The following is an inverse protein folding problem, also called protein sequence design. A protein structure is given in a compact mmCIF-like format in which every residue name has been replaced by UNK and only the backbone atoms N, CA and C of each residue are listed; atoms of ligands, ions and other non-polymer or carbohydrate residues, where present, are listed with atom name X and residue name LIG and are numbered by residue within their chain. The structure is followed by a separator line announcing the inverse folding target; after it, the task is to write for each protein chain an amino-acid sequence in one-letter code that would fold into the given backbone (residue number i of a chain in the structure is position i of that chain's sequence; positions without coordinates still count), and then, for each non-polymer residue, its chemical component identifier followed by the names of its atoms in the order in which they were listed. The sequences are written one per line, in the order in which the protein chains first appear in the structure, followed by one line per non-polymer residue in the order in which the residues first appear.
data_IF_890575220242
#
_entry.id   IF_890575220242
#
_cell.length_a   1.000
_cell.length_b   1.000
_cell.length_c   1.000
_cell.angle_alpha   90.00
_cell.angle_beta   90.00
_cell.angle_gamma   90.00
#
_symmetry.space_group_name_H-M   'P 1'
#
loop_
_entity.id
_entity.type
_entity.pdbx_description
1 polymer ?
#
# COMPACT_ATOMS: atom_id res chain seq x y z
N UNK A 1 -17.62 -38.73 -19.44
CA UNK A 1 -17.10 -37.89 -18.37
C UNK A 1 -16.44 -36.66 -19.44
N UNK A 2 -17.14 -35.39 -19.61
CA UNK A 2 -16.68 -34.85 -19.82
C UNK A 2 -15.55 -33.65 -18.91
N UNK A 3 -14.02 -33.19 -18.90
CA UNK A 3 -13.53 -32.94 -18.26
C UNK A 3 -14.03 -31.40 -18.57
N UNK A 4 -14.03 -30.71 -17.60
CA UNK A 4 -14.50 -29.40 -17.30
C UNK A 4 -13.30 -28.54 -18.28
N UNK A 5 -13.26 -27.74 -19.38
CA UNK A 5 -12.56 -26.80 -19.58
C UNK A 5 -11.70 -26.34 -18.77
N UNK A 6 -10.73 -26.31 -18.68
CA UNK A 6 -9.41 -25.56 -17.55
C UNK A 6 -10.23 -24.34 -17.49
N UNK A 7 -10.05 -23.50 -16.64
CA UNK A 7 -10.40 -22.05 -16.10
C UNK A 7 -9.56 -21.46 -16.86
N UNK A 8 -10.01 -19.81 -17.83
CA UNK A 8 -9.44 -19.43 -18.95
C UNK A 8 -8.60 -18.48 -18.11
N UNK A 9 -8.27 -18.21 -16.59
CA UNK A 9 -7.63 -17.29 -15.94
C UNK A 9 -7.16 -18.34 -14.49
N UNK A 10 -5.20 -18.91 -15.03
CA UNK A 10 -4.45 -19.49 -13.79
C UNK A 10 -4.24 -18.98 -12.48
N UNK A 11 -4.78 -17.24 -12.54
CA UNK A 11 -4.54 -16.50 -11.33
C UNK A 11 -5.23 -15.53 -11.66
N UNK A 12 -6.51 -15.22 -10.85
CA UNK A 12 -7.11 -14.11 -10.27
C UNK A 12 -6.91 -13.47 -9.39
N UNK A 13 -6.32 -11.99 -9.11
CA UNK A 13 -6.06 -10.88 -8.54
C UNK A 13 -7.00 -10.03 -8.03
N UNK A 14 -7.44 -9.99 -7.14
CA UNK A 14 -8.63 -8.73 -6.77
C UNK A 14 -8.09 -7.58 -6.07
N UNK A 15 -8.66 -6.57 -6.60
CA UNK A 15 -7.79 -5.40 -6.17
C UNK A 15 -6.92 -4.59 -6.30
N UNK A 16 -6.68 -3.64 -7.83
CA UNK A 16 -5.78 -3.30 -8.62
C UNK A 16 -5.02 -2.11 -7.71
N UNK A 17 -4.83 -2.26 -6.58
CA UNK A 17 -3.81 -1.24 -5.66
C UNK A 17 -2.53 -1.10 -6.08
N UNK A 18 -1.69 -0.37 -5.42
CA UNK A 18 -0.17 -1.37 -5.39
C UNK A 18 0.20 -2.49 -4.96
N UNK A 19 -0.32 -3.18 -4.17
CA UNK A 19 -0.07 -4.46 -4.13
C UNK A 19 -0.92 -5.56 -5.33
N UNK A 20 -1.65 -5.51 -5.44
CA UNK A 20 -2.42 -6.31 -6.24
C UNK A 20 -1.76 -6.10 -8.00
N UNK A 21 -1.22 -4.66 -8.49
CA UNK A 21 -0.81 -4.56 -9.78
C UNK A 21 0.62 -5.29 -9.95
N UNK A 22 1.62 -4.90 -8.64
CA UNK A 22 2.87 -6.06 -8.30
C UNK A 22 2.43 -7.25 -8.20
N UNK A 23 1.16 -8.02 -8.01
CA UNK A 23 1.18 -9.21 -8.17
C UNK A 23 0.65 -9.71 -9.53
N UNK A 24 -0.24 -9.22 -10.12
CA UNK A 24 -0.47 -9.09 -11.69
C UNK A 24 0.75 -9.38 -12.62
N UNK A 25 1.44 -8.32 -12.31
CA UNK A 25 2.97 -8.65 -12.85
C UNK A 25 3.56 -9.45 -12.99
N UNK A 26 3.76 -9.70 -11.39
CA UNK A 26 4.68 -10.82 -10.59
C UNK A 26 4.04 -12.18 -11.35
N UNK A 27 2.67 -12.06 -11.48
CA UNK A 27 2.34 -13.32 -11.49
C UNK A 27 2.55 -13.81 -13.23
N UNK A 28 2.21 -12.92 -13.77
CA UNK A 28 2.35 -12.81 -15.60
C UNK A 28 3.81 -13.14 -15.85
N UNK A 29 4.91 -12.20 -15.30
CA UNK A 29 6.28 -12.36 -15.72
C UNK A 29 6.82 -14.07 -15.31
N UNK A 30 5.74 -14.75 -14.48
CA UNK A 30 6.11 -15.88 -13.99
C UNK A 30 5.68 -17.26 -14.62
N UNK A 31 4.84 -16.73 -15.76
CA UNK A 31 4.04 -17.31 -16.80
C UNK A 31 2.47 -17.78 -16.20
N UNK A 32 2.29 -17.10 -15.76
CA UNK A 32 0.65 -17.39 -15.45
C UNK A 32 0.06 -16.54 -16.24
N UNK A 33 -0.68 -17.01 -16.94
CA UNK A 33 -2.47 -16.19 -17.42
C UNK A 33 -3.32 -15.30 -16.34
N UNK A 34 -3.47 -13.95 -16.01
CA UNK A 34 -3.79 -13.32 -15.51
C UNK A 34 -4.74 -12.62 -14.88
N UNK A 35 -5.68 -12.46 -14.76
CA UNK A 35 -6.99 -11.57 -14.77
C UNK A 35 -6.76 -11.09 -13.12
N UNK A 36 -6.64 -9.53 -13.47
CA UNK A 36 -7.14 -7.93 -12.45
C UNK A 36 -8.04 -7.89 -12.42
N UNK A 37 -8.76 -7.87 -11.42
CA UNK A 37 -10.41 -7.28 -11.39
C UNK A 37 -10.34 -6.01 -9.88
N UNK A 38 -10.54 -4.78 -10.59
CA UNK A 38 -10.46 -3.61 -9.91
C UNK A 38 -12.08 -3.03 -9.88
N UNK A 39 -12.65 -2.87 -8.74
CA UNK A 39 -13.83 -2.29 -8.39
C UNK A 39 -14.05 -0.90 -9.05
N UNK A 40 -12.84 0.46 -8.76
CA UNK A 40 -12.93 1.54 -9.57
C UNK A 40 -13.09 1.38 -11.00
N UNK A 41 -12.82 2.45 -11.51
CA UNK A 41 -12.79 2.58 -13.16
C UNK A 41 -11.34 2.83 -13.26
N UNK A 42 -10.69 2.87 -12.33
CA UNK A 42 -8.93 2.58 -12.65
C UNK A 42 -8.21 2.21 -11.74
N UNK A 43 -7.11 1.54 -11.69
CA UNK A 43 -5.96 0.87 -10.89
C UNK A 43 -5.79 2.35 -10.29
N UNK A 44 -4.86 1.61 -9.10
CA UNK A 44 -3.53 2.30 -8.55
C UNK A 44 -3.72 2.47 -7.05
N UNK A 45 -5.52 1.90 -6.36
CA UNK A 45 -5.55 2.25 -5.45
C UNK A 45 -5.20 3.64 -4.24
N UNK A 46 -4.40 3.41 -3.59
CA UNK A 46 -4.02 4.34 -2.28
C UNK A 46 -3.23 5.27 -2.67
N UNK A 47 -2.40 4.92 -3.93
CA UNK A 47 -1.33 5.81 -4.38
C UNK A 47 -2.23 6.26 -5.35
N UNK A 48 -2.74 6.20 -5.90
CA UNK A 48 -3.59 7.02 -7.12
C UNK A 48 -4.95 7.81 -6.53
N UNK A 49 -5.88 7.11 -5.09
CA UNK A 49 -7.17 7.60 -5.37
C UNK A 49 -7.00 8.18 -3.84
N UNK A 50 -6.08 8.17 -3.42
CA UNK A 50 -5.89 9.04 -1.72
C UNK A 50 -4.39 8.95 -1.71
N UNK A 51 -3.72 9.43 -2.75
CA UNK A 51 -2.36 10.08 -2.73
C UNK A 51 -1.57 10.79 -0.95
N UNK A 52 -0.55 9.98 -0.74
CA UNK A 52 0.10 10.84 0.65
C UNK A 52 1.12 11.36 -0.25
N UNK A 53 1.71 11.57 -1.04
CA UNK A 53 2.65 12.93 -1.82
C UNK A 53 4.02 12.21 -2.01
N UNK A 54 4.06 11.05 -0.88
CA UNK A 54 5.48 10.57 -1.40
C UNK A 54 5.98 9.08 -1.35
N UNK A 55 6.49 8.64 -2.22
CA UNK A 55 6.78 7.70 -1.98
C UNK A 55 8.22 6.91 -1.64
N UNK A 56 8.70 6.27 -0.81
CA UNK A 56 9.88 5.94 -0.14
C UNK A 56 10.31 4.46 -0.90
N UNK A 57 11.55 4.28 -1.24
CA UNK A 57 12.06 2.74 -0.88
C UNK A 57 13.29 2.68 -0.07
N UNK A 58 13.20 1.64 0.73
CA UNK A 58 14.37 1.46 1.69
C UNK A 58 15.20 0.96 1.64
N UNK A 59 16.22 1.20 1.98
CA UNK A 59 18.01 0.52 1.77
C UNK A 59 18.64 -0.08 3.61
N UNK A 60 19.14 -1.12 3.30
CA UNK A 60 19.96 -1.73 4.38
C UNK A 60 21.12 -0.44 4.67
N UNK A 61 21.59 -0.86 5.92
CA UNK A 61 22.51 -0.32 6.42
C UNK A 61 23.70 0.18 5.44
N UNK A 62 23.92 -0.46 4.33
CA UNK A 62 24.97 -0.22 3.61
C UNK A 62 24.35 0.71 2.03
N UNK A 63 23.10 1.08 2.48
CA UNK A 63 22.48 1.57 1.30
C UNK A 63 22.14 1.18 0.07
N UNK A 64 22.29 -0.41 0.13
CA UNK A 64 21.56 -1.03 -1.18
C UNK A 64 19.75 -1.29 -0.78
N UNK A 65 19.15 -1.20 -1.77
CA UNK A 65 17.67 -0.83 -1.49
C UNK A 65 17.52 -2.69 -1.32
N UNK A 66 16.33 -2.15 -0.20
CA UNK A 66 15.54 -3.71 -0.15
C UNK A 66 13.89 -3.80 -0.88
N UNK A 67 13.59 -2.64 -1.35
CA UNK A 67 12.18 -2.84 -2.16
C UNK A 67 12.71 -2.47 -3.74
N UNK A 68 12.91 -3.45 -4.65
CA UNK A 68 12.91 -3.59 -5.58
C UNK A 68 11.88 -3.95 -6.74
N UNK A 69 12.20 -4.64 -7.64
CA UNK A 69 11.79 -5.45 -8.67
C UNK A 69 10.59 -4.51 -9.14
N UNK A 70 9.41 -4.58 -9.14
CA UNK A 70 7.97 -4.30 -9.96
C UNK A 70 7.99 -2.77 -9.27
N UNK A 71 8.31 -2.56 -7.66
CA UNK A 71 8.10 -1.20 -7.30
C UNK A 71 8.95 -0.17 -7.56
N UNK A 72 10.30 -0.62 -8.26
CA UNK A 72 11.47 0.36 -9.01
C UNK A 72 11.15 0.60 -10.39
N UNK A 73 10.19 -0.14 -11.27
CA UNK A 73 9.60 0.33 -12.50
C UNK A 73 8.62 1.50 -12.56
N UNK A 74 7.66 1.09 -11.50
CA UNK A 74 6.96 2.67 -11.46
C UNK A 74 7.48 3.59 -10.48
N UNK A 75 8.32 3.67 -9.83
CA UNK A 75 9.05 4.64 -8.77
C UNK A 75 10.44 4.84 -9.53
N UNK A 76 10.64 5.99 -10.41
CA UNK A 76 11.74 6.12 -10.91
C UNK A 76 12.39 6.77 -9.90
N UNK A 77 13.70 6.26 -10.02
CA UNK A 77 14.74 6.73 -8.64
C UNK A 77 15.54 7.97 -9.54
N UNK A 78 15.95 9.00 -8.50
CA UNK A 78 16.85 9.95 -8.58
C UNK A 78 17.87 9.04 -7.42
N UNK A 79 17.92 8.54 -7.59
CA UNK A 79 19.13 7.70 -6.60
C UNK A 79 20.09 8.80 -6.12
N UNK A 80 20.28 9.04 -4.80
CA UNK A 80 21.04 9.84 -4.08
C UNK A 80 21.93 9.15 -2.94
N UNK A 81 22.99 8.90 -2.72
CA UNK A 81 23.86 8.03 -2.19
C UNK A 81 23.92 8.56 -0.90
N UNK A 82 23.53 7.71 0.64
CA UNK A 82 23.65 8.78 2.10
C UNK A 82 22.45 8.62 2.87
N UNK A 83 21.80 7.73 2.33
CA UNK A 83 20.82 7.65 3.76
C UNK A 83 19.84 6.18 3.60
N UNK A 84 19.46 5.49 4.49
CA UNK A 84 18.65 4.33 4.92
C UNK A 84 17.58 4.26 4.19
N UNK A 85 17.02 5.47 3.42
CA UNK A 85 15.58 5.36 2.39
C UNK A 85 15.92 6.44 1.63
N UNK A 86 15.57 6.63 -0.25
CA UNK A 86 14.91 7.18 -1.12
C UNK A 86 13.81 7.52 -1.24
N UNK A 87 13.37 8.68 -0.87
CA UNK A 87 11.91 9.45 -0.45
C UNK A 87 11.95 10.47 -1.90
N UNK A 88 10.54 10.38 -3.07
CA UNK A 88 10.57 11.23 -3.81
C UNK A 88 9.03 11.58 -3.65
N UNK A 89 8.57 12.64 -4.08
CA UNK A 89 7.38 13.39 -4.31
C UNK A 89 6.86 12.68 -5.63
N UNK A 90 5.65 12.18 -5.82
CA UNK A 90 4.98 12.04 -7.00
C UNK A 90 3.79 12.50 -7.62
N UNK A 91 3.34 12.28 -8.67
CA UNK A 91 2.28 13.01 -9.21
C UNK A 91 1.53 11.47 -9.30
N UNK A 92 0.14 11.60 -8.99
CA UNK A 92 -0.49 10.35 -8.82
C UNK A 92 -0.96 10.18 -10.29
N UNK A 93 -1.61 11.13 -11.62
CA UNK A 93 -1.65 10.71 -12.70
C UNK A 93 -0.14 9.80 -13.37
N UNK A 94 0.94 10.64 -12.91
CA UNK A 94 2.36 10.19 -13.90
C UNK A 94 2.56 8.37 -13.29
N UNK A 95 1.69 8.17 -11.89
CA UNK A 95 1.96 6.88 -11.05
C UNK A 95 0.62 5.89 -12.12
N UNK A 96 -0.49 6.62 -12.00
CA UNK A 96 -1.19 5.86 -12.95
C UNK A 96 -0.95 5.19 -13.91
N UNK A 97 -0.62 6.43 -14.78
CA UNK A 97 -0.14 6.16 -16.12
C UNK A 97 1.02 5.24 -16.27
N UNK A 98 2.03 4.75 -15.31
CA UNK A 98 2.74 4.18 -15.35
C UNK A 98 2.32 2.54 -14.96
N UNK A 99 1.40 2.62 -13.89
CA UNK A 99 0.99 1.05 -13.54
C UNK A 99 -0.06 0.96 -15.22
N UNK A 100 -0.85 1.29 -15.67
CA UNK A 100 -1.48 1.23 -16.83
C UNK A 100 -0.22 0.78 -18.36
N UNK A 101 0.74 1.33 -18.31
CA UNK A 101 1.84 0.88 -19.43
C UNK A 101 1.89 -0.47 -18.57
N UNK A 102 2.67 -0.51 -17.63
CA UNK A 102 3.31 -1.77 -17.35
C UNK A 102 2.45 -2.79 -17.79
N UNK A 103 1.23 -2.94 -16.98
CA UNK A 103 0.07 -4.04 -17.35
C UNK A 103 -0.27 -4.19 -18.49
N UNK A 104 -0.38 -3.00 -19.43
CA UNK A 104 -0.71 -3.25 -20.93
C UNK A 104 0.61 -3.93 -21.29
N UNK A 105 1.83 -3.92 -21.31
CA UNK A 105 2.81 -4.02 -21.91
C UNK A 105 2.87 -5.86 -21.56
N UNK A 106 2.12 -5.87 -20.87
CA UNK A 106 1.90 -7.91 -20.20
C UNK A 106 0.88 -8.71 -20.74
N UNK A 107 1.66 -9.31 -21.80
CA UNK A 107 0.68 -10.06 -23.04
C UNK A 107 -0.13 -11.23 -21.92
N UNK A 108 0.28 -11.50 -20.93
CA UNK A 108 -0.81 -12.44 -20.02
C UNK A 108 -1.26 -11.81 -18.93
N UNK A 109 -2.00 -10.53 -18.97
CA UNK A 109 -2.44 -9.84 -18.46
C UNK A 109 -3.25 -9.24 -18.64
N UNK A 110 -5.12 -9.51 -18.16
CA UNK A 110 -6.31 -8.78 -18.47
C UNK A 110 -6.55 -8.11 -17.23
N UNK A 111 -7.18 -6.68 -17.29
CA UNK A 111 -7.33 -5.77 -16.57
C UNK A 111 -8.74 -6.05 -16.56
N UNK A 112 -9.59 -6.06 -15.76
CA UNK A 112 -11.04 -5.12 -15.83
C UNK A 112 -11.17 -4.60 -14.53
N UNK A 113 -11.62 -3.04 -14.92
CA UNK A 113 -11.71 -2.15 -14.48
C UNK A 113 -13.30 -1.91 -13.83
N UNK A 114 -14.06 -1.48 -13.22
CA UNK A 114 -15.48 -0.97 -12.39
C UNK A 114 -15.98 -2.36 -12.45
N UNK A 115 -15.54 -3.45 -11.66
CA UNK A 115 -15.87 -4.89 -11.64
C UNK A 115 -15.57 -5.33 -9.84
N UNK A 116 -16.55 -5.03 -9.44
CA UNK A 116 -16.26 -5.51 -8.18
C UNK A 116 -16.80 -6.44 -7.94
N UNK A 117 -16.02 -7.29 -6.96
CA UNK A 117 -16.04 -8.82 -6.56
C UNK A 117 -17.17 -8.82 -5.40
N UNK A 118 -18.77 -9.40 -5.62
CA UNK A 118 -19.73 -9.21 -4.57
C UNK A 118 -19.89 -10.44 -3.86
N UNK A 119 -19.27 -11.65 -4.08
CA UNK A 119 -18.74 -12.58 -3.54
C UNK A 119 -18.42 -13.70 -4.00
N UNK A 120 -18.36 -15.04 -3.22
CA UNK A 120 -17.07 -15.83 -3.24
C UNK A 120 -17.92 -17.25 -3.33
N UNK A 121 -17.44 -18.29 -3.66
CA UNK A 121 -17.85 -19.62 -3.84
C UNK A 121 -16.68 -20.68 -3.34
N UNK A 122 -17.12 -21.26 -2.16
CA UNK A 122 -16.06 -22.26 -1.78
C UNK A 122 -15.92 -23.71 -1.66
N UNK A 123 -15.23 -24.30 -2.18
CA UNK A 123 -15.18 -25.86 -1.43
C UNK A 123 -14.07 -26.53 -1.11
N UNK A 124 -14.71 -27.04 0.07
CA UNK A 124 -13.37 -28.29 1.41
C UNK A 124 -12.29 -26.94 1.69
N UNK A 125 -12.42 -25.83 1.81
CA UNK A 125 -10.99 -25.12 1.71
C UNK A 125 -10.50 -24.37 0.75
N UNK A 126 -10.81 -24.39 -0.22
CA UNK A 126 -10.61 -23.50 -1.42
C UNK A 126 -11.48 -22.67 -2.01
N UNK A 127 -11.04 -21.67 -2.79
CA UNK A 127 -12.06 -20.64 -3.32
C UNK A 127 -12.17 -21.44 -4.83
N UNK A 128 -13.53 -21.73 -5.25
CA UNK A 128 -13.49 -21.59 -6.63
C UNK A 128 -13.72 -20.86 -7.80
N UNK A 129 -14.71 -19.59 -7.07
CA UNK A 129 -14.74 -18.79 -8.48
C UNK A 129 -15.26 -17.55 -6.96
N UNK A 130 -15.24 -16.24 -7.76
CA UNK A 130 -15.69 -14.81 -7.18
C UNK A 130 -16.93 -14.45 -8.15
N UNK A 131 -17.66 -14.03 -7.48
CA UNK A 131 -18.95 -13.41 -8.40
C UNK A 131 -19.18 -11.97 -8.28
N UNK A 132 -18.87 -11.43 -9.92
CA UNK A 132 -18.95 -10.25 -10.49
C UNK A 132 -20.02 -10.03 -11.29
N UNK A 133 -20.50 -8.60 -11.40
CA UNK A 133 -21.60 -8.16 -12.31
C UNK A 133 -21.86 -8.72 -13.64
N UNK A 134 -20.68 -9.30 -14.24
CA UNK A 134 -20.60 -9.99 -15.53
C UNK A 134 -20.95 -11.90 -15.28
N UNK A 135 -20.79 -12.00 -14.05
CA UNK A 135 -20.94 -13.50 -13.69
C UNK A 135 -19.64 -14.15 -12.70
N UNK A 136 -19.42 -15.64 -12.49
CA UNK A 136 -18.68 -16.40 -12.01
C UNK A 136 -17.21 -16.37 -12.46
N UNK A 137 -16.31 -16.33 -12.09
CA UNK A 137 -14.87 -16.15 -12.54
C UNK A 137 -14.31 -17.04 -11.66
N UNK A 138 -14.01 -18.02 -12.57
CA UNK A 138 -13.11 -19.24 -11.81
C UNK A 138 -11.60 -19.18 -11.82
N UNK A 139 -10.50 -19.57 -10.89
CA UNK A 139 -9.00 -19.56 -11.24
C UNK A 139 -8.74 -20.78 -10.23
N UNK A 140 -7.68 -20.85 -10.68
CA UNK A 140 -6.36 -21.98 -9.99
C UNK A 140 -6.37 -21.84 -8.49
N UNK A 141 -6.14 -20.22 -8.64
CA UNK A 141 -5.58 -19.36 -7.72
C UNK A 141 -6.18 -17.90 -7.36
N UNK A 142 -6.55 -17.83 -6.08
CA UNK A 142 -6.67 -16.75 -6.20
C UNK A 142 -5.95 -15.71 -5.39
N UNK A 143 -5.67 -13.90 -5.54
CA UNK A 143 -4.41 -13.32 -4.63
C UNK A 143 -5.88 -12.25 -4.13
N UNK A 144 -5.73 -11.88 -2.70
CA UNK A 144 -6.46 -11.38 -2.32
C UNK A 144 -5.86 -9.68 -1.97
N UNK A 145 -5.74 -8.77 -3.09
CA UNK A 145 -5.11 -7.52 -3.53
C UNK A 145 -5.77 -6.54 -2.81
N UNK A 146 -7.10 -6.88 -1.58
CA UNK A 146 -7.63 -5.25 -1.42
C UNK A 146 -7.22 -5.34 -0.11
N UNK A 147 -7.30 -4.61 -0.03
CA UNK A 147 -6.46 -3.55 1.08
C UNK A 147 -7.14 -4.08 2.75
N UNK A 148 -8.19 -4.34 2.48
CA UNK A 148 -9.28 -4.92 4.11
C UNK A 148 -9.82 -6.48 3.90
N UNK A 149 -8.69 -7.33 3.20
CA UNK A 149 -8.92 -8.95 3.06
C UNK A 149 -10.05 -9.08 2.86
N UNK A 150 -10.69 -8.48 1.75
CA UNK A 150 -12.45 -8.50 1.74
C UNK A 150 -12.15 -9.64 0.95
N UNK A 151 -11.69 -10.20 0.25
CA UNK A 151 -11.70 -11.47 -0.55
C UNK A 151 -11.47 -12.92 0.33
N UNK A 152 -10.51 -12.75 1.45
CA UNK A 152 -10.32 -13.70 2.54
C UNK A 152 -11.32 -13.71 3.37
N UNK A 153 -11.84 -12.34 4.07
CA UNK A 153 -12.79 -12.85 5.03
C UNK A 153 -14.09 -13.10 4.09
N UNK A 154 -14.50 -12.48 2.79
CA UNK A 154 -15.97 -13.35 2.75
C UNK A 154 -15.94 -14.92 1.91
N UNK A 155 -14.70 -15.52 1.79
CA UNK A 155 -14.22 -16.75 2.10
C UNK A 155 -14.01 -17.70 3.36
N UNK A 156 -14.62 -16.71 4.83
CA UNK A 156 -14.13 -17.16 6.17
C UNK A 156 -12.99 -17.10 6.70
N UNK A 157 -11.91 -16.87 6.01
CA UNK A 157 -10.45 -16.52 6.62
C UNK A 157 -11.00 -15.93 8.06
N UNK A 158 -10.19 -16.42 9.05
CA UNK A 158 -10.35 -15.10 10.44
C UNK A 158 -9.38 -14.28 10.39
N UNK A 159 -9.98 -12.86 11.23
CA UNK A 159 -9.20 -11.74 10.93
C UNK A 159 -8.88 -11.16 12.47
N UNK A 160 -8.28 -10.07 12.40
CA UNK A 160 -8.18 -8.76 13.50
C UNK A 160 -8.73 -7.44 13.07
N UNK A 161 -9.18 -6.53 13.58
CA UNK A 161 -8.96 -5.61 13.29
C UNK A 161 -8.26 -4.36 14.44
N UNK A 162 -8.02 -3.28 14.75
CA UNK A 162 -7.46 -2.27 15.18
C UNK A 162 -6.33 -3.08 16.52
N UNK A 163 -6.25 -2.56 17.24
CA UNK A 163 -5.10 -2.83 18.98
C UNK A 163 -6.13 -3.76 19.45
N UNK A 164 -5.61 -4.55 20.48
CA UNK A 164 -6.05 -6.02 20.92
C UNK A 164 -7.02 -5.52 21.94
N UNK A 165 -6.51 -4.19 22.48
CA UNK A 165 -7.55 -3.56 23.77
C UNK A 165 -8.82 -3.61 23.95
N UNK A 166 -9.03 -2.90 22.52
CA UNK A 166 -10.27 -2.66 22.33
C UNK A 166 -10.77 -2.49 20.40
N UNK A 167 -10.34 -3.23 19.39
CA UNK A 167 -10.03 -3.00 18.10
C UNK A 167 -10.52 -2.12 17.58
N UNK A 168 -9.70 -1.04 17.94
CA UNK A 168 -9.85 0.84 17.71
C UNK A 168 -8.69 0.54 16.76
N UNK A 169 -8.76 1.05 15.36
CA UNK A 169 -7.96 1.47 14.37
C UNK A 169 -7.39 2.46 14.12
N UNK A 170 -6.13 2.88 13.47
CA UNK A 170 -5.30 3.65 13.88
C UNK A 170 -6.36 4.95 12.44
N UNK A 171 -5.93 5.85 13.27
CA UNK A 171 -6.94 7.52 12.21
C UNK A 171 -6.87 7.05 10.69
N UNK A 172 -7.72 7.51 9.91
CA UNK A 172 -7.85 7.59 8.33
C UNK A 172 -7.38 9.20 7.92
N UNK A 173 -7.39 9.09 6.92
CA UNK A 173 -7.09 10.63 6.58
C UNK A 173 -7.64 10.86 5.13
N UNK A 174 -8.24 12.29 5.29
CA UNK A 174 -8.53 12.84 3.29
C UNK A 174 -7.65 13.72 3.10
N UNK A 175 -6.59 13.26 2.04
CA UNK A 175 -5.74 14.28 1.57
C UNK A 175 -6.17 15.31 0.54
N UNK A 176 -5.94 16.19 0.30
CA UNK A 176 -6.21 17.14 -0.50
C UNK A 176 -4.93 18.26 -0.88
N UNK A 177 -5.11 18.73 -2.27
CA UNK A 177 -4.23 19.80 -2.88
C UNK A 177 -5.09 20.95 -3.34
N UNK A 178 -3.50 21.91 -3.55
CA UNK A 178 -3.80 23.11 -4.10
C UNK A 178 -2.85 23.18 -5.29
N UNK A 179 -3.26 23.47 -5.90
CA UNK A 179 -2.80 23.82 -7.06
C UNK A 179 -2.44 25.97 -7.61
N UNK A 180 -1.02 25.95 -8.28
CA UNK A 180 -1.08 27.74 -8.48
C UNK A 180 -0.24 27.77 -7.04
N UNK A 181 0.36 26.84 -6.82
CA UNK A 181 0.80 27.82 -5.38
C UNK A 181 1.98 28.61 -5.80
N UNK A 182 2.29 29.43 -4.94
CA UNK A 182 3.78 30.13 -4.95
C UNK A 182 4.89 29.95 -3.95
N UNK A 183 5.30 28.88 -4.31
CA UNK A 183 6.87 28.81 -3.92
C UNK A 183 7.69 29.62 -3.39
N UNK A 184 7.84 30.90 -4.13
CA UNK A 184 8.92 31.53 -3.86
C UNK A 184 8.39 32.21 -2.44
N UNK A 185 7.05 32.55 -2.46
CA UNK A 185 6.55 32.92 -1.03
C UNK A 185 6.77 32.21 0.27
N UNK A 186 7.76 31.25 -0.16
CA UNK A 186 7.84 29.87 1.17
C UNK A 186 9.45 30.45 1.26
N UNK A 187 10.21 31.43 0.42
CA UNK A 187 11.72 31.41 0.17
C UNK A 187 12.13 30.11 -0.35
N UNK A 188 11.49 29.46 -1.02
CA UNK A 188 11.84 28.17 -2.18
C UNK A 188 12.27 28.18 -3.60
N UNK A 189 13.42 28.62 -3.99
CA UNK A 189 13.78 27.99 -5.11
C UNK A 189 13.70 27.13 -6.08
N UNK A 190 12.45 26.92 -7.04
CA UNK A 190 12.45 25.83 -7.42
C UNK A 190 13.02 25.40 -8.56
N UNK A 191 14.21 26.34 -8.84
CA UNK A 191 15.32 25.50 -9.98
C UNK A 191 16.52 24.91 -9.31
N UNK A 192 16.34 25.17 -7.74
CA UNK A 192 17.84 23.86 -7.21
C UNK A 192 17.18 22.65 -7.19
N UNK A 193 17.97 22.21 -7.46
CA UNK A 193 17.74 20.62 -7.83
C UNK A 193 16.88 20.38 -6.23
N UNK A 194 17.57 20.63 -4.86
CA UNK A 194 17.54 20.55 -3.61
C UNK A 194 16.54 20.62 -3.04
N UNK A 195 15.43 21.65 -3.63
CA UNK A 195 14.36 21.98 -3.61
C UNK A 195 13.23 21.15 -2.82
N UNK A 196 13.55 19.78 -3.78
CA UNK A 196 12.26 18.63 -3.39
C UNK A 196 13.02 17.53 -1.90
N UNK A 197 14.58 17.89 -1.81
CA UNK A 197 14.83 17.00 -0.04
C UNK A 197 14.03 17.53 0.67
N UNK A 198 14.36 16.82 1.65
CA UNK A 198 13.68 16.89 3.09
C UNK A 198 14.26 18.18 3.54
N UNK A 199 15.01 19.33 3.14
CA UNK A 199 15.38 20.13 3.43
C UNK A 199 14.86 21.33 2.91
N UNK A 200 14.51 21.10 1.71
CA UNK A 200 13.60 21.90 1.22
C UNK A 200 12.25 21.79 1.53
N UNK A 201 11.75 20.57 1.94
CA UNK A 201 10.20 20.34 2.21
C UNK A 201 10.12 20.99 3.62
N UNK A 202 11.19 20.51 4.41
CA UNK A 202 10.62 21.54 6.04
C UNK A 202 11.08 22.84 5.80
N UNK A 203 11.65 23.27 4.65
CA UNK A 203 11.23 25.27 4.59
C UNK A 203 9.64 25.08 4.77
N UNK A 204 9.01 24.84 4.20
CA UNK A 204 7.57 24.35 3.92
C UNK A 204 6.46 24.55 4.72
N UNK A 205 7.24 23.31 5.97
CA UNK A 205 6.28 23.10 6.49
C UNK A 205 6.80 24.16 7.99
N UNK A 206 7.93 24.54 8.26
CA UNK A 206 8.41 25.75 8.96
C UNK A 206 7.59 26.62 8.65
N UNK A 207 7.35 27.64 7.99
CA UNK A 207 6.83 28.26 7.34
C UNK A 207 5.57 28.67 7.55
N UNK A 208 4.70 26.96 7.25
CA UNK A 208 3.04 27.28 7.84
C UNK A 208 2.70 27.00 8.71
N UNK A 209 3.88 25.97 9.98
CA UNK A 209 4.02 25.82 10.72
C UNK A 209 3.00 27.07 12.08
N UNK A 210 3.68 28.28 11.75
CA UNK A 210 2.71 29.42 12.94
C UNK A 210 1.04 29.71 12.57
N UNK A 211 0.80 29.13 11.05
CA UNK A 211 -0.54 29.63 11.11
C UNK A 211 -1.29 28.48 11.47
N UNK A 212 -0.98 27.27 11.37
CA UNK A 212 -1.64 26.20 11.73
C UNK A 212 -1.29 26.37 13.47
N UNK A 213 -0.55 26.54 14.42
CA UNK A 213 -0.28 26.72 15.78
C UNK A 213 -1.61 27.57 15.90
N UNK A 214 -1.72 28.63 15.05
CA UNK A 214 -3.18 29.21 15.14
C UNK A 214 -4.95 28.50 15.54
N UNK A 215 -4.54 27.20 14.75
CA UNK A 215 -5.66 26.47 14.85
C UNK A 215 -6.08 25.44 15.94
N UNK A 216 -4.53 25.52 16.69
CA UNK A 216 -4.74 24.74 18.15
C UNK A 216 -5.39 24.98 19.10
N UNK A 217 -5.06 26.59 19.24
CA UNK A 217 -5.80 27.24 20.38
C UNK A 217 -7.14 27.35 20.27
N UNK A 218 -7.90 27.37 19.47
CA UNK A 218 -9.12 27.75 19.22
C UNK A 218 -9.95 25.96 19.83
N UNK A 219 -10.54 26.39 21.07
CA UNK A 219 -11.86 25.11 21.49
C UNK A 219 -12.48 23.99 20.68
N UNK A 220 -12.46 23.33 20.16
CA UNK A 220 -13.11 22.50 19.35
C UNK A 220 -12.92 22.09 17.73
N UNK A 221 -11.12 22.63 17.56
CA UNK A 221 -10.91 21.61 16.51
C UNK A 221 -10.55 20.38 16.79
N UNK A 222 -10.71 19.48 16.00
CA UNK A 222 -11.28 18.28 15.63
C UNK A 222 -9.95 17.57 15.48
N UNK A 223 -9.12 18.22 14.39
CA UNK A 223 -7.48 17.47 14.35
C UNK A 223 -6.69 17.69 15.08
N UNK A 224 -5.94 16.59 15.69
CA UNK A 224 -5.20 16.20 16.85
C UNK A 224 -3.36 16.31 16.50
N UNK A 225 -3.12 16.98 14.93
CA UNK A 225 -2.18 16.67 14.59
C UNK A 225 -1.10 17.86 15.38
N UNK A 226 -0.19 17.51 15.74
CA UNK A 226 1.12 18.37 15.91
C UNK A 226 2.25 19.02 14.92
N UNK A 227 1.78 18.84 14.10
CA UNK A 227 3.04 19.22 12.45
C UNK A 227 1.97 19.58 11.39
N UNK A 228 2.67 20.16 10.69
CA UNK A 228 2.00 20.49 9.08
C UNK A 228 2.74 19.14 8.22
N UNK A 229 2.10 18.67 7.85
CA UNK A 229 2.42 17.54 6.54
C UNK A 229 1.82 17.65 5.21
N UNK A 230 2.76 18.26 4.37
CA UNK A 230 2.27 18.53 3.09
C UNK A 230 3.88 18.28 2.51
N UNK A 231 3.22 17.98 0.79
CA UNK A 231 4.37 17.91 -0.10
C UNK A 231 4.43 18.31 -1.67
N UNK A 232 5.07 19.14 -1.81
CA UNK A 232 5.39 19.79 -2.91
C UNK A 232 5.00 19.09 -4.00
N UNK A 233 4.68 19.58 -5.70
CA UNK A 233 4.97 18.26 -6.60
C UNK A 233 6.09 18.66 -7.32
N UNK A 234 6.79 17.51 -8.50
CA UNK A 234 8.07 18.27 -8.79
C UNK A 234 7.84 19.38 -9.86
N UNK A 235 6.93 19.46 -10.24
CA UNK A 235 6.97 20.76 -11.29
C UNK A 235 7.20 22.54 -10.26
N UNK A 236 6.75 22.11 -9.39
CA UNK A 236 6.28 23.44 -7.87
C UNK A 236 5.54 24.42 -8.88
N UNK A 237 4.20 22.99 -8.40
CA UNK A 237 2.92 23.90 -9.20
C UNK A 237 1.87 23.58 -7.81
N UNK A 238 2.14 22.35 -7.08
CA UNK A 238 0.87 21.58 -6.44
C UNK A 238 1.33 21.66 -5.21
N UNK A 239 0.76 21.67 -4.04
CA UNK A 239 0.97 21.26 -3.22
C UNK A 239 0.03 20.32 -2.10
N UNK A 240 0.31 18.97 -1.96
CA UNK A 240 -0.64 18.14 -1.32
C UNK A 240 -0.54 17.84 -0.04
N UNK A 241 -1.23 17.89 0.99
CA UNK A 241 -1.79 18.22 2.38
C UNK A 241 -2.15 16.77 3.11
N UNK A 242 -1.85 16.28 3.10
CA UNK A 242 -2.09 14.55 4.31
C UNK A 242 -1.77 15.04 5.69
N UNK A 243 -3.29 15.82 5.82
CA UNK A 243 -2.86 16.61 7.35
C UNK A 243 -4.15 16.45 8.15
N UNK A 244 -5.40 15.89 7.41
CA UNK A 244 -6.72 15.31 8.46
C UNK A 244 -6.28 13.98 9.44
N UNK A 245 -6.58 13.97 10.55
CA UNK A 245 -6.79 13.14 10.99
C UNK A 245 -8.12 12.16 11.53
N UNK A 246 -8.24 11.83 10.99
CA UNK A 246 -10.10 11.02 11.29
C UNK A 246 -10.01 9.56 12.41
N UNK A 247 -10.52 9.44 13.44
CA UNK A 247 -10.49 8.98 14.04
C UNK A 247 -11.80 8.16 14.04
N UNK A 248 -11.76 6.91 14.50
CA UNK A 248 -13.11 6.04 14.76
C UNK A 248 -13.95 5.35 13.71
N UNK A 249 -12.45 5.24 12.15
CA UNK A 249 -13.41 4.77 11.16
C UNK A 249 -13.07 3.18 10.93
N UNK A 250 -14.42 2.76 10.32
CA UNK A 250 -14.11 1.41 10.07
C UNK A 250 -13.90 1.24 8.53
N UNK A 251 -13.23 0.95 7.71
CA UNK A 251 -12.96 1.07 6.49
C UNK A 251 -13.67 -0.20 5.68
N UNK A 252 -14.21 -1.39 6.59
CA UNK A 252 -15.19 -2.37 6.22
C UNK A 252 -16.88 -2.00 6.30
N UNK A 253 -17.34 -0.80 6.74
CA UNK A 253 -18.64 -0.25 6.92
C UNK A 253 -18.80 1.24 5.96
N UNK A 254 -19.60 0.99 5.36
CA UNK A 254 -20.06 2.17 4.30
C UNK A 254 -20.35 3.34 4.89
N UNK A 255 -20.98 3.08 5.92
CA UNK A 255 -21.78 3.98 6.93
C UNK A 255 -20.47 4.72 7.44
N UNK A 256 -19.33 4.15 7.96
CA UNK A 256 -18.36 4.63 8.39
C UNK A 256 -17.23 5.39 7.67
N UNK A 257 -17.76 4.93 6.60
CA UNK A 257 -16.31 5.77 5.39
C UNK A 257 -17.48 7.04 4.94
N UNK A 258 -18.24 6.97 4.79
CA UNK A 258 -19.43 8.30 4.48
C UNK A 258 -19.28 8.90 5.85
N UNK A 259 -18.96 8.50 7.22
CA UNK A 259 -19.69 9.65 8.41
C UNK A 259 -17.87 9.70 8.32
N UNK A 260 -16.41 9.44 8.34
CA UNK A 260 -15.09 9.98 8.17
C UNK A 260 -15.36 10.77 6.88
N UNK A 261 -15.49 10.77 5.49
CA UNK A 261 -15.27 11.17 4.76
C UNK A 261 -16.09 13.19 5.17
N UNK A 262 -17.13 13.14 5.42
CA UNK A 262 -18.02 14.28 6.06
C UNK A 262 -16.92 15.33 7.16
N UNK A 263 -16.45 14.14 7.97
CA UNK A 263 -15.40 14.11 9.37
C UNK A 263 -14.01 15.07 8.63
N UNK A 264 -13.69 14.27 7.23
CA UNK A 264 -12.37 15.16 6.72
C UNK A 264 -12.25 16.42 6.24
N UNK A 265 -13.78 16.33 5.54
CA UNK A 265 -13.98 17.46 4.62
C UNK A 265 -14.29 18.83 5.82
N UNK A 266 -14.48 18.46 6.87
CA UNK A 266 -14.46 19.70 7.90
C UNK A 266 -13.31 19.76 8.39
N UNK A 267 -12.34 19.03 8.56
CA UNK A 267 -11.15 19.11 9.00
C UNK A 267 -10.48 19.98 8.05
N UNK A 268 -10.15 19.71 6.83
CA UNK A 268 -9.81 20.21 6.00
C UNK A 268 -10.48 21.58 5.73
N UNK A 269 -11.51 22.48 5.63
CA UNK A 269 -12.16 23.44 6.03
C UNK A 269 -11.91 24.09 6.73
N UNK A 270 -11.29 23.73 8.75
CA UNK A 270 -10.92 24.30 9.46
C UNK A 270 -9.32 24.75 9.56
N UNK A 271 -8.14 23.56 8.85
CA UNK A 271 -6.97 23.85 8.31
C UNK A 271 -6.93 24.67 7.35
N UNK A 272 -7.80 24.81 6.18
CA UNK A 272 -7.75 25.65 5.23
C UNK A 272 -7.97 27.27 5.90
N UNK A 273 -9.16 27.27 6.17
CA UNK A 273 -9.43 28.62 7.19
C UNK A 273 -8.04 29.55 7.89
N UNK A 274 -7.11 28.52 8.64
CA UNK A 274 -5.96 28.69 8.98
C UNK A 274 -4.94 29.10 8.32
N UNK A 275 -4.54 28.33 7.17
CA UNK A 275 -3.79 28.06 6.49
C UNK A 275 -3.31 29.37 5.14
N UNK A 276 -4.74 28.94 4.41
CA UNK A 276 -5.23 29.27 3.60
C UNK A 276 -4.74 31.03 2.85
N UNK A 277 -4.52 31.62 4.28
CA UNK A 277 -4.26 32.72 4.20
C UNK A 277 -2.75 33.19 3.96
N UNK A 278 -1.40 32.12 3.98
CA UNK A 278 -0.39 32.68 3.62
C UNK A 278 -0.09 32.85 2.16
N UNK A 279 0.79 33.98 1.65
CA UNK A 279 1.02 35.20 0.83
C UNK A 279 1.12 33.37 -0.25
N UNK A 280 1.69 32.27 -0.18
CA UNK A 280 1.77 31.81 -1.17
C UNK A 280 0.51 30.63 -1.91
N UNK A 281 -0.46 31.14 -1.14
CA UNK A 281 -1.65 30.98 -1.47
C UNK A 281 -2.97 32.08 -2.09
N UNK A 282 -2.36 32.76 -1.76
CA UNK A 282 -3.18 34.59 -2.79
C UNK A 282 -3.52 34.24 -3.99
N UNK A 283 -3.22 33.99 -4.73
CA UNK A 283 -3.07 33.30 -6.03
C UNK A 283 -3.14 31.90 -6.14
N UNK A 284 -3.65 31.02 -5.47
CA UNK A 284 -3.75 29.64 -5.60
C UNK A 284 -5.14 29.58 -6.12
N UNK A 285 -5.08 28.34 -6.88
CA UNK A 285 -6.61 27.34 -7.25
C UNK A 285 -7.27 27.31 -6.04
N UNK A 286 -8.94 26.16 -6.28
CA UNK A 286 -9.56 25.58 -4.86
C UNK A 286 -9.00 24.59 -4.86
N UNK A 287 -9.45 24.13 -3.68
CA UNK A 287 -8.86 22.91 -2.66
C UNK A 287 -9.49 21.60 -3.99
N UNK A 288 -8.65 20.37 -4.02
CA UNK A 288 -9.20 19.46 -4.61
C UNK A 288 -9.05 18.10 -3.39
N UNK A 289 -9.85 17.66 -2.82
CA UNK A 289 -9.80 16.36 -2.30
C UNK A 289 -9.79 15.51 -3.05
N UNK A 290 -9.16 14.56 -2.31
CA UNK A 290 -8.72 13.26 -2.82
C UNK A 290 -10.19 12.55 -2.87
N UNK A 291 -10.34 11.28 -3.95
CA UNK A 291 -11.97 10.88 -4.35
C UNK A 291 -11.69 9.48 -2.90
N UNK A 292 -11.12 9.41 -2.18
CA UNK A 292 -11.10 8.22 -1.01
C UNK A 292 -10.14 8.85 -0.04
N UNK A 293 -10.75 8.12 1.33
CA UNK A 293 -10.10 8.54 2.55
C UNK A 293 -8.63 7.61 2.06
N UNK A 294 -7.33 7.53 2.79
CA UNK A 294 -6.39 7.00 3.30
C UNK A 294 -6.92 6.49 4.21
N UNK A 295 -6.89 5.02 4.56
CA UNK A 295 -7.37 4.58 5.39
C UNK A 295 -5.65 3.79 5.94
N UNK A 296 -5.07 3.67 6.68
CA UNK A 296 -3.88 3.11 7.73
C UNK A 296 -4.12 1.80 7.81
N UNK A 297 -5.42 1.54 8.36
CA UNK A 297 -5.52 -0.12 9.11
C UNK A 297 -7.07 -0.61 8.81
N UNK A 298 -7.25 -1.93 8.88
CA UNK A 298 -7.69 -2.48 8.51
C UNK A 298 -8.21 -3.98 8.89
N UNK A 299 -8.51 -4.75 8.23
CA UNK A 299 -8.54 -6.32 8.53
C UNK A 299 -6.92 -6.92 8.05
N UNK A 300 -6.44 -7.11 9.06
CA UNK A 300 -5.24 -8.42 9.48
C UNK A 300 -6.13 -9.75 9.15
N UNK A 301 -5.55 -10.21 8.17
CA UNK A 301 -5.80 -11.81 8.51
C UNK A 301 -5.13 -13.00 8.32
N UNK A 302 -5.71 -13.81 9.29
CA UNK A 302 -4.83 -14.67 9.99
C UNK A 302 -4.26 -15.48 9.10
N UNK A 303 -2.78 -15.42 9.34
CA UNK A 303 -1.81 -16.27 8.21
C UNK A 303 -1.51 -17.67 9.33
N UNK A 304 -0.80 -18.58 8.54
CA UNK A 304 0.37 -19.57 8.86
C UNK A 304 1.19 -18.82 9.95
N UNK A 305 1.87 -17.61 9.86
CA UNK A 305 2.88 -16.90 10.70
C UNK A 305 1.95 -15.78 10.35
N UNK A 306 2.07 -14.81 12.10
CA UNK A 306 2.11 -13.71 12.15
C UNK A 306 2.89 -12.53 12.62
N UNK A 307 3.21 -11.90 11.67
CA UNK A 307 4.10 -10.79 12.05
C UNK A 307 4.41 -10.02 13.39
N UNK A 308 5.47 -10.08 14.34
CA UNK A 308 5.36 -9.02 15.46
C UNK A 308 5.74 -8.01 15.21
N UNK A 309 5.46 -6.80 16.53
CA UNK A 309 6.79 -6.02 16.61
C UNK A 309 8.29 -6.21 16.60
N UNK A 310 7.96 -7.21 17.53
CA UNK A 310 9.82 -7.59 18.05
C UNK A 310 10.22 -8.43 16.49
N UNK A 311 9.38 -8.86 15.74
CA UNK A 311 10.16 -9.73 14.72
C UNK A 311 10.66 -8.22 13.98
N UNK A 312 9.99 -6.87 14.03
CA UNK A 312 10.35 -6.19 13.02
C UNK A 312 11.52 -5.47 13.64
N UNK A 313 11.22 -5.38 15.02
CA UNK A 313 12.54 -4.67 15.93
C UNK A 313 13.48 -5.50 16.00
N UNK A 314 13.92 -6.96 16.05
CA UNK A 314 15.02 -7.33 16.44
C UNK A 314 15.72 -7.73 15.01
N UNK A 315 15.02 -7.15 13.81
CA UNK A 315 15.64 -7.64 12.34
C UNK A 315 15.21 -9.15 12.14
N UNK A 316 14.11 -9.16 12.32
CA UNK A 316 14.01 -10.87 12.29
C UNK A 316 14.31 -11.75 11.27
N UNK A 317 15.26 -12.78 10.84
CA UNK A 317 15.75 -13.52 9.78
C UNK A 317 14.87 -14.49 9.47
N UNK A 318 13.71 -15.34 8.55
CA UNK A 318 13.18 -16.50 7.89
C UNK A 318 13.68 -16.71 6.94
N UNK A 319 13.65 -18.40 7.05
CA UNK A 319 14.16 -19.20 6.09
C UNK A 319 13.30 -19.31 4.96
N UNK A 320 11.64 -18.80 4.94
CA UNK A 320 10.86 -18.73 3.48
C UNK A 320 10.51 -17.33 3.41
N UNK A 321 11.81 -16.38 4.11
CA UNK A 321 11.72 -15.04 3.52
C UNK A 321 11.34 -14.60 1.82
N UNK A 322 10.56 -13.98 1.41
CA UNK A 322 9.84 -13.56 0.54
C UNK A 322 9.80 -11.96 0.25
N UNK A 323 9.90 -10.87 1.34
CA UNK A 323 9.91 -9.74 0.94
C UNK A 323 10.72 -9.19 1.96
N UNK A 324 10.93 -8.54 1.88
CA UNK A 324 11.82 -7.34 3.01
C UNK A 324 10.70 -5.90 3.84
N UNK A 325 11.05 -5.19 4.39
CA UNK A 325 10.69 -4.19 4.83
C UNK A 325 11.64 -3.35 6.12
N UNK A 326 12.22 -2.13 5.54
CA UNK A 326 12.66 -0.90 6.73
C UNK A 326 11.92 0.43 6.59
N UNK A 327 10.76 0.11 7.13
CA UNK A 327 9.93 1.15 7.59
C UNK A 327 9.76 1.27 8.79
N UNK A 328 9.65 2.32 9.44
CA UNK A 328 9.61 2.44 11.08
C UNK A 328 8.14 1.76 11.10
N UNK A 329 8.27 1.38 12.77
CA UNK A 329 7.43 0.75 13.39
C UNK A 329 6.13 2.41 13.67
N UNK A 330 5.59 2.68 12.48
CA UNK A 330 4.55 3.71 12.80
C UNK A 330 3.46 3.68 13.01
N UNK A 331 3.11 3.83 14.43
CA UNK A 331 1.80 3.55 15.34
C UNK A 331 0.93 4.66 15.36
N UNK A 332 -0.03 5.28 14.84
CA UNK A 332 -0.74 6.18 15.08
C UNK A 332 -2.04 5.57 16.29
N UNK A 333 -1.79 6.43 17.10
CA UNK A 333 -2.74 6.21 18.44
C UNK A 333 -4.55 6.45 18.00
N UNK A 334 -4.92 5.51 18.17
CA UNK A 334 -6.51 5.53 17.83
C UNK A 334 -7.64 6.71 18.85
N UNK A 335 -6.71 7.51 19.68
CA UNK A 335 -7.39 8.27 20.57
C UNK A 335 -6.97 9.52 20.63
N UNK A 336 -5.80 9.33 20.34
CA UNK A 336 -5.28 11.19 20.30
C UNK A 336 -4.35 11.12 18.80
N UNK A 337 -4.45 10.19 18.28
CA UNK A 337 -4.00 10.59 17.01
C UNK A 337 -2.58 10.64 16.83
N UNK A 338 -1.69 10.48 18.13
CA UNK A 338 -0.23 10.88 17.99
C UNK A 338 0.15 9.36 16.77
N UNK A 339 1.33 10.24 16.45
CA UNK A 339 2.27 9.18 16.00
C UNK A 339 3.41 8.77 16.88
N UNK A 340 3.97 7.54 17.15
CA UNK A 340 4.97 6.87 17.48
C UNK A 340 5.80 6.19 16.43
N UNK A 341 6.76 6.80 16.05
CA UNK A 341 7.74 6.38 15.26
C UNK A 341 8.84 5.27 15.62
N UNK A 342 9.03 4.19 15.58
CA UNK A 342 10.50 3.38 16.42
C UNK A 342 11.15 2.94 15.18
N UNK A 343 12.01 3.37 14.81
CA UNK A 343 12.87 3.38 13.48
C UNK A 343 13.19 1.43 13.84
N UNK A 344 13.46 0.66 12.95
CA UNK A 344 14.22 -0.61 12.63
C UNK A 344 15.64 0.07 13.00
N UNK A 345 16.29 -0.97 13.36
CA UNK A 345 17.43 -1.05 14.10
C UNK A 345 18.89 -1.61 13.17
N UNK A 346 20.13 -1.79 13.76
CA UNK A 346 21.09 -2.12 12.80
C UNK A 346 21.08 -2.25 11.50
N UNK A 347 20.56 -3.48 10.85
CA UNK A 347 20.83 -3.61 9.60
C UNK A 347 19.70 -2.87 8.53
N UNK A 348 18.39 -2.08 9.08
CA UNK A 348 17.65 -1.46 9.08
C UNK A 348 16.50 -1.89 7.87
N UNK A 349 16.58 -3.54 8.37
CA UNK A 349 15.25 -4.06 7.56
C UNK A 349 14.76 -5.22 8.06
N UNK A 350 13.71 -5.90 7.92
CA UNK A 350 13.37 -7.38 8.50
C UNK A 350 12.86 -7.93 7.70
N UNK A 351 12.67 -9.34 7.39
CA UNK A 351 11.98 -10.12 6.58
C UNK A 351 10.53 -10.18 6.83
N UNK A 352 10.11 -9.85 5.11
CA UNK A 352 8.37 -10.98 5.78
C UNK A 352 8.49 -11.93 4.90
N UNK A 353 7.82 -13.55 6.08
CA UNK A 353 8.23 -14.50 5.32
C UNK A 353 6.67 -15.29 4.63
N UNK A 354 6.99 -16.05 3.64
CA UNK A 354 5.47 -16.34 2.85
C UNK A 354 4.59 -16.91 3.61
N UNK A 355 4.65 -17.71 5.19
CA UNK A 355 3.70 -17.74 5.96
C UNK A 355 2.56 -17.09 6.12
N UNK A 356 3.22 -15.30 5.95
CA UNK A 356 2.52 -14.36 6.47
C UNK A 356 1.30 -14.21 5.44
N UNK A 357 1.60 -14.90 4.21
CA UNK A 357 0.48 -14.39 3.06
C UNK A 357 -0.40 -15.55 2.71
N UNK A 358 -0.21 -17.11 3.39
CA UNK A 358 -1.12 -17.88 3.69
C UNK A 358 -2.25 -17.93 4.52
N UNK A 359 -3.64 -17.34 4.43
CA UNK A 359 -4.54 -17.38 5.38
C UNK A 359 -4.57 -18.94 5.91
N UNK A 360 -4.82 -19.36 7.37
CA UNK A 360 -4.88 -20.48 7.60
C UNK A 360 -6.23 -21.28 7.44
N UNK A 361 -6.76 -21.09 6.67
CA UNK A 361 -8.29 -22.04 6.43
C UNK A 361 -8.27 -22.09 5.09
N UNK A 362 -7.71 -21.38 4.23
CA UNK A 362 -7.57 -21.60 2.63
C UNK A 362 -6.33 -22.04 2.10
N UNK A 363 -6.33 -22.83 0.96
CA UNK A 363 -5.51 -23.66 0.58
C UNK A 363 -5.08 -23.03 -1.22
N UNK A 364 -5.74 -21.62 -1.69
CA UNK A 364 -5.57 -21.22 -3.01
C UNK A 364 -5.87 -20.01 -2.84
N UNK A 365 -5.34 -19.57 -2.14
CA UNK A 365 -5.86 -18.14 -1.41
C UNK A 365 -5.00 -17.38 -1.07
N UNK A 366 -3.91 -16.69 -1.89
CA UNK A 366 -2.76 -15.57 -0.88
C UNK A 366 -2.78 -14.20 -0.82
N UNK A 367 -1.94 -13.89 0.22
CA UNK A 367 -2.74 -12.37 0.78
C UNK A 367 -1.61 -11.37 -0.13
N UNK A 368 -1.95 -10.36 -1.32
CA UNK A 368 -1.05 -9.67 -1.53
C UNK A 368 -1.39 -8.20 -1.32
N UNK A 369 -1.64 -7.78 -0.41
CA UNK A 369 -1.87 -6.33 0.29
C UNK A 369 -1.36 -6.30 1.53
N UNK A 370 -1.84 -5.13 2.02
CA UNK A 370 -1.12 -4.52 3.55
C UNK A 370 -2.07 -5.85 4.80
N UNK A 371 -3.21 -6.37 3.99
CA UNK A 371 -4.01 -7.44 4.58
C UNK A 371 -3.71 -8.87 5.14
N UNK A 372 -1.91 -8.78 4.85
CA UNK A 372 -1.17 -10.22 5.59
C UNK A 372 -1.52 -10.47 6.72
N UNK A 373 -1.00 -11.30 7.36
CA UNK A 373 -0.99 -11.95 9.09
C UNK A 373 -0.07 -11.12 9.64
N UNK A 374 -0.14 -10.25 10.63
CA UNK A 374 0.68 -9.23 11.18
C UNK A 374 0.07 -8.95 12.53
N UNK A 375 0.49 -8.03 13.47
CA UNK A 375 -0.03 -7.82 14.78
C UNK A 375 -0.56 -6.66 14.12
N UNK A 376 -1.11 -5.40 15.02
CA UNK A 376 -1.40 -4.18 14.53
C UNK A 376 0.05 -3.72 14.57
N UNK A 377 1.01 -3.21 15.59
CA UNK A 377 2.30 -2.55 15.63
C UNK A 377 2.89 -2.98 14.47
N UNK A 378 3.32 -4.08 13.94
CA UNK A 378 3.86 -4.57 12.81
C UNK A 378 3.11 -3.82 11.43
N UNK A 379 1.73 -4.40 11.41
CA UNK A 379 1.48 -3.84 10.28
C UNK A 379 1.49 -1.88 10.34
N UNK A 380 1.87 -1.56 10.97
CA UNK A 380 2.05 -0.01 11.09
C UNK A 380 3.81 0.18 10.43
N UNK A 381 3.99 -0.79 10.58
CA UNK A 381 5.39 -0.85 9.30
C UNK A 381 5.48 -0.94 8.17
N UNK A 382 4.89 -2.91 7.87
CA UNK A 382 4.88 -3.11 6.42
C UNK A 382 3.63 -2.72 5.50
N UNK A 383 2.52 -2.00 6.01
CA UNK A 383 1.38 -1.32 5.26
C UNK A 383 1.96 0.15 4.03
N UNK A 384 3.13 0.29 4.09
CA UNK A 384 3.67 1.16 3.21
C UNK A 384 3.90 1.01 1.90
N UNK A 385 3.80 1.33 0.56
CA UNK A 385 3.44 1.14 -0.35
C UNK A 385 5.10 0.70 -1.64
N UNK A 386 6.14 0.69 -0.49
CA UNK A 386 7.25 -0.01 -1.05
C UNK A 386 7.30 -1.22 -0.55
N UNK A 387 6.93 -1.66 0.41
CA UNK A 387 6.54 -2.79 1.24
C UNK A 387 5.68 -4.06 0.57
N UNK A 388 4.55 -2.96 0.45
CA UNK A 388 3.37 -4.19 -0.10
C UNK A 388 3.47 -3.91 -1.77
N UNK A 389 4.38 -3.46 -2.54
CA UNK A 389 4.69 -3.79 -3.78
C UNK A 389 5.39 -4.94 -3.41
N UNK A 390 6.82 -5.12 -2.57
CA UNK A 390 7.33 -6.46 -2.63
C UNK A 390 6.01 -7.85 -2.32
N UNK A 391 5.36 -7.21 -1.32
CA UNK A 391 4.56 -8.50 -0.66
C UNK A 391 3.91 -8.66 -1.77
N UNK A 392 3.23 -7.78 -2.84
CA UNK A 392 2.08 -8.21 -3.89
C UNK A 392 2.67 -8.92 -4.81
N UNK A 393 4.09 -8.66 -5.67
CA UNK A 393 4.97 -9.48 -6.55
C UNK A 393 5.07 -10.81 -6.18
N UNK A 394 5.17 -10.84 -4.21
CA UNK A 394 5.70 -12.38 -3.75
C UNK A 394 4.30 -13.62 -4.06
N UNK A 395 3.68 -12.67 -3.65
CA UNK A 395 2.15 -13.31 -3.99
C UNK A 395 1.96 -13.45 -5.56
N UNK A 396 2.01 -12.72 -5.96
CA UNK A 396 1.62 -12.91 -7.69
C UNK A 396 2.46 -14.36 -8.06
N UNK A 397 4.33 -14.35 -8.18
CA UNK A 397 4.87 -15.49 -8.14
C UNK A 397 4.57 -16.94 -7.39
N UNK A 398 4.13 -16.38 -6.26
CA UNK A 398 3.65 -17.88 -5.51
C UNK A 398 2.76 -18.42 -5.96
N UNK A 399 1.59 -17.98 -6.69
CA UNK A 399 0.50 -17.80 -7.15
C UNK A 399 0.64 -18.32 -8.75
N UNK A 400 1.38 -17.86 -9.54
CA UNK A 400 2.34 -18.37 -10.62
C UNK A 400 2.65 -20.12 -10.34
N UNK A 401 3.29 -20.26 -9.82
CA UNK A 401 4.36 -21.82 -9.17
C UNK A 401 3.44 -22.54 -8.86
N UNK A 402 2.44 -21.88 -8.14
CA UNK A 402 1.60 -23.07 -7.21
C UNK A 402 0.27 -23.23 -8.35
N UNK A 403 -0.12 -22.11 -9.16
CA UNK A 403 -1.06 -23.03 -10.76
C UNK A 403 -0.10 -23.55 -11.31
N UNK A 404 0.86 -23.33 -11.89
CA UNK A 404 1.70 -24.09 -12.58
C UNK A 404 2.22 -25.44 -12.31
N UNK A 405 2.30 -25.51 -11.22
CA UNK A 405 3.32 -26.80 -10.65
C UNK A 405 3.00 -27.51 -9.47
N UNK A 406 1.99 -26.67 -9.07
CA UNK A 406 1.31 -27.39 -7.72
C UNK A 406 -0.56 -27.74 -7.56
N UNK A 407 -0.96 -27.58 -8.66
CA UNK A 407 -2.19 -28.31 -8.56
C UNK A 407 -3.02 -26.98 -7.70
N UNK A 408 -2.38 -25.63 -8.32
CA UNK A 408 -3.06 -24.63 -7.29
C UNK A 408 -3.19 -24.51 -5.63
N UNK A 409 -1.85 -25.18 -5.00
CA UNK A 409 -1.96 -25.63 -3.78
C UNK A 409 -1.02 -24.76 -3.13
N UNK A 410 -1.15 -23.67 -2.52
CA UNK A 410 -0.33 -22.27 -2.61
C UNK A 410 1.00 -23.01 -1.65
N UNK A 411 0.77 -24.11 -0.40
CA UNK A 411 1.56 -24.79 0.89
C UNK A 411 2.57 -25.62 0.53
N UNK A 412 2.41 -26.04 -1.00
CA UNK A 412 3.16 -27.01 -1.60
C UNK A 412 4.65 -25.71 -2.47
N UNK A 413 4.25 -24.91 -2.23
CA UNK A 413 4.84 -24.14 -2.72
C UNK A 413 6.41 -23.73 -1.95
N UNK A 414 7.50 -24.22 -2.48
CA UNK A 414 8.98 -23.73 -2.02
C UNK A 414 9.21 -22.62 -1.89
N UNK A 415 9.77 -21.51 -0.98
CA UNK A 415 10.08 -20.63 -0.56
C UNK A 415 11.53 -20.25 -1.55
N UNK A 416 12.27 -21.26 -2.17
CA UNK A 416 13.33 -21.02 -2.82
C UNK A 416 13.33 -20.63 -4.22
N UNK A 417 11.88 -21.31 -4.77
CA UNK A 417 11.55 -21.16 -6.24
C UNK A 417 10.72 -19.87 -6.01
N UNK A 418 10.00 -19.31 -5.16
CA UNK A 418 9.38 -18.03 -5.24
C UNK A 418 10.70 -17.24 -5.03
N UNK A 419 11.87 -16.97 -4.61
CA UNK A 419 12.96 -16.77 -4.16
C UNK A 419 13.98 -16.42 -5.66
N UNK A 420 13.91 -17.96 -6.47
CA UNK A 420 14.51 -18.06 -7.85
C UNK A 420 13.57 -16.83 -8.75
N UNK A 421 12.62 -16.61 -8.94
CA UNK A 421 11.86 -16.19 -9.91
C UNK A 421 11.80 -14.69 -9.65
N UNK A 422 11.32 -14.06 -8.26
CA UNK A 422 11.45 -12.53 -7.89
C UNK A 422 13.30 -12.14 -7.98
N UNK A 423 14.05 -13.31 -7.83
CA UNK A 423 15.28 -12.67 -8.21
C UNK A 423 15.79 -12.70 -9.47
N UNK A 424 15.01 -13.02 -10.55
CA UNK A 424 15.04 -13.15 -11.88
C UNK A 424 14.09 -11.38 -12.71
N UNK A 425 13.02 -11.31 -11.60
CA UNK A 425 12.53 -9.85 -11.47
C UNK A 425 12.94 -8.95 -10.80
N UNK A 426 14.06 -8.55 -10.54
CA UNK A 426 15.12 -7.53 -9.83
C UNK A 426 14.58 -7.34 -8.59
N UNK A 427 14.07 -8.43 -7.65
CA UNK A 427 13.53 -8.19 -6.50
C UNK A 427 14.57 -8.78 -5.59
N UNK A 428 14.79 -7.68 -4.34
CA UNK A 428 15.54 -7.90 -3.18
C UNK A 428 15.05 -9.57 -2.38
N UNK A 429 15.89 -10.47 -2.29
CA UNK A 429 15.71 -11.99 -1.59
C UNK A 429 17.12 -11.92 -0.88
N UNK A 430 16.51 -12.66 -0.29
CA UNK A 430 18.15 -13.67 0.60
C UNK A 430 18.06 -14.68 0.78
N UNK A 431 18.82 -15.84 1.49
CA UNK A 431 18.70 -17.11 1.37
C UNK A 431 18.38 -18.17 0.06
N UNK A 432 18.80 -19.21 0.18
CA UNK A 432 18.79 -20.61 -0.94
C UNK A 432 17.68 -19.80 -2.18
N UNK A 433 18.02 -19.97 -3.80
CA UNK A 433 17.44 -20.21 -5.03
C UNK A 433 17.58 -21.36 -5.61
N UNK A 434 16.61 -21.99 -6.05
CA UNK A 434 16.60 -23.30 -7.04
C UNK A 434 15.50 -22.94 -7.77
N UNK A 435 15.62 -23.25 -9.21
CA UNK A 435 13.94 -23.26 -10.49
C UNK A 435 13.41 -24.55 -9.55
N UNK A 436 12.41 -24.03 -9.92
CA UNK A 436 11.08 -25.01 -9.63
C UNK A 436 11.25 -26.68 -10.79
N UNK A 437 10.90 -27.50 -10.67
CA UNK A 437 11.36 -28.92 -11.50
C UNK A 437 10.79 -28.55 -12.99
#
# INVERSE_FOLDING_TARGET
MTFPNPPPFQVVVVGGGVGGVSAALGAARSGADTLLLEKSSRVGGTGVHSPVGLVCTYCDANGRPINRGVHQEYVPYIYRPGGPRYCQTYDERELLQRYETLLSAEARITVRTGTPVMGVRTNQGRLTAVTTPEGEVEAKVFIDATAEGHLAASAGAPYEKGRPEDGRMQPATLTFRVHDVDFSAFGVDTRDPEWLSWKGIKVIWKDLQPYFEGLKHNDGTTNPRDSILCFPDRFGTTLLFNQTCIRGVDPTSEDSIANAKREGEKQVREFWDAVGNHPAFRNSGPIVLSNRLGVREGRRILGDYQLTADDCLSEARFEDMVAACGYFVDVHDPDTGHAELVPIPGSGYYHIPYRCLIPRTLDNLLLGSRCISGTHEAHGSYRVMSSVSAIGQAAGVAAALSSLHNGGNIRGVRPEWIRHHLHQQNQFTEGPRTPPP
#
